data_IF_172622683178
#
_entry.id   IF_172622683178
#
_cell.length_a   1.000
_cell.length_b   1.000
_cell.length_c   1.000
_cell.angle_alpha   90.00
_cell.angle_beta   90.00
_cell.angle_gamma   90.00
#
_symmetry.space_group_name_H-M   'P 1'
#
loop_
_entity.id
_entity.type
_entity.pdbx_description
1 polymer ?
#
# COMPACT_ATOMS: atom_id res chain seq x y z
N UNK A 1 -28.68 -34.62 -83.17
CA UNK A 1 -28.09 -36.18 -83.30
C UNK A 1 -26.97 -35.72 -82.48
N UNK A 2 -26.41 -36.66 -82.01
CA UNK A 2 -25.36 -36.65 -80.91
C UNK A 2 -24.26 -35.47 -79.94
N UNK A 3 -24.47 -35.58 -79.10
CA UNK A 3 -23.16 -35.16 -77.95
C UNK A 3 -21.72 -35.12 -78.18
N UNK A 4 -21.23 -33.99 -77.41
CA UNK A 4 -19.65 -34.43 -76.45
C UNK A 4 -19.78 -32.92 -75.60
N UNK A 5 -20.08 -32.52 -74.60
CA UNK A 5 -19.29 -32.83 -73.15
C UNK A 5 -17.72 -32.36 -73.14
N UNK A 6 -17.77 -31.27 -72.04
CA UNK A 6 -16.64 -31.14 -71.26
C UNK A 6 -17.44 -29.71 -70.92
N UNK A 7 -17.45 -29.46 -69.41
CA UNK A 7 -16.80 -29.56 -68.02
C UNK A 7 -15.53 -28.52 -67.96
N UNK A 8 -16.01 -27.79 -67.30
CA UNK A 8 -15.18 -26.82 -66.20
C UNK A 8 -16.06 -25.78 -65.62
N UNK A 9 -16.58 -26.60 -64.25
CA UNK A 9 -16.72 -26.21 -63.06
C UNK A 9 -16.07 -25.16 -62.56
N UNK A 10 -16.09 -24.22 -62.32
CA UNK A 10 -14.92 -23.19 -61.88
C UNK A 10 -15.88 -22.08 -60.35
N UNK A 11 -15.65 -23.70 -59.30
CA UNK A 11 -16.41 -22.61 -58.25
C UNK A 11 -15.10 -21.56 -57.57
N UNK A 12 -16.20 -20.45 -57.31
CA UNK A 12 -15.17 -19.57 -56.22
C UNK A 12 -15.87 -19.36 -55.24
N UNK A 13 -15.15 -20.61 -54.18
CA UNK A 13 -15.52 -19.90 -52.73
C UNK A 13 -15.35 -18.90 -52.27
N UNK A 14 -16.37 -17.91 -52.06
CA UNK A 14 -16.45 -16.58 -51.46
C UNK A 14 -16.51 -17.10 -49.73
N UNK A 15 -15.00 -17.29 -49.32
CA UNK A 15 -14.93 -17.15 -47.70
C UNK A 15 -15.37 -16.41 -47.39
N UNK A 16 -16.43 -16.51 -46.59
CA UNK A 16 -17.93 -15.92 -45.83
C UNK A 16 -17.03 -15.68 -44.36
N UNK A 17 -15.82 -15.33 -43.67
CA UNK A 17 -14.99 -15.32 -42.60
C UNK A 17 -16.27 -14.07 -41.67
N UNK A 18 -17.05 -15.23 -40.84
CA UNK A 18 -17.92 -15.22 -39.71
C UNK A 18 -16.56 -14.35 -38.64
N UNK A 19 -16.69 -13.16 -38.77
CA UNK A 19 -15.81 -12.69 -37.41
C UNK A 19 -17.01 -12.39 -36.94
N UNK A 20 -16.42 -13.76 -35.75
CA UNK A 20 -17.42 -13.26 -34.50
C UNK A 20 -16.85 -11.99 -33.57
N UNK A 21 -17.78 -11.21 -32.96
CA UNK A 21 -17.23 -9.91 -32.35
C UNK A 21 -16.44 -10.39 -31.09
N UNK A 22 -15.03 -10.54 -31.09
CA UNK A 22 -14.34 -10.30 -30.23
C UNK A 22 -14.74 -9.80 -28.83
N UNK A 23 -14.99 -9.86 -27.73
CA UNK A 23 -15.21 -9.40 -26.32
C UNK A 23 -14.23 -8.22 -26.40
N UNK A 24 -14.46 -6.87 -26.41
CA UNK A 24 -13.94 -5.85 -25.90
C UNK A 24 -13.22 -6.15 -24.64
N UNK A 25 -11.51 -6.19 -24.68
CA UNK A 25 -11.24 -6.40 -23.70
C UNK A 25 -10.98 -5.05 -23.08
N UNK A 26 -11.73 -5.01 -22.22
CA UNK A 26 -11.16 -3.82 -21.34
C UNK A 26 -9.64 -3.41 -20.88
N UNK A 27 -9.12 -2.76 -21.73
CA UNK A 27 -7.75 -2.36 -21.99
C UNK A 27 -7.62 -1.58 -19.87
N UNK A 28 -6.48 -2.61 -19.76
CA UNK A 28 -6.34 -1.92 -18.30
C UNK A 28 -5.85 -0.60 -18.11
N UNK A 29 -6.31 0.30 -17.59
CA UNK A 29 -6.03 1.51 -17.28
C UNK A 29 -5.08 1.39 -15.93
N UNK A 30 -3.89 1.45 -16.61
CA UNK A 30 -2.61 1.52 -15.65
C UNK A 30 -2.71 3.18 -15.69
N UNK A 31 -3.72 3.28 -14.52
CA UNK A 31 -3.43 4.59 -13.80
C UNK A 31 -1.99 5.10 -13.25
N UNK A 32 -0.85 5.63 -13.89
CA UNK A 32 0.61 6.05 -14.00
C UNK A 32 0.53 6.39 -12.56
N UNK A 33 -0.59 7.07 -11.77
CA UNK A 33 -0.65 7.53 -10.52
C UNK A 33 -0.42 7.30 -9.39
N UNK A 34 -0.24 5.25 -9.28
CA UNK A 34 -0.76 4.27 -8.10
C UNK A 34 0.71 3.39 -8.23
N UNK A 35 1.00 4.17 -7.37
CA UNK A 35 2.59 2.86 -6.32
C UNK A 35 2.54 1.98 -6.17
N UNK A 36 2.16 0.60 -6.27
CA UNK A 36 1.93 -0.51 -4.92
C UNK A 36 3.27 -0.46 -3.95
N UNK A 37 3.20 -1.02 -2.98
CA UNK A 37 4.12 -0.16 -1.98
C UNK A 37 4.56 -1.45 -1.48
N UNK A 38 4.82 -2.90 -1.79
CA UNK A 38 5.05 -3.90 -1.11
C UNK A 38 6.24 -3.81 -0.67
N UNK A 39 6.84 -3.94 1.02
CA UNK A 39 7.72 -3.97 1.68
C UNK A 39 7.89 -5.35 1.91
N UNK A 40 9.00 -5.89 1.74
CA UNK A 40 9.29 -7.49 1.98
C UNK A 40 10.39 -7.43 2.92
N UNK A 41 11.25 -6.56 3.42
CA UNK A 41 11.91 -6.59 4.60
C UNK A 41 13.66 -7.26 4.16
N UNK A 42 13.71 -7.94 2.54
CA UNK A 42 14.40 -8.63 2.38
C UNK A 42 16.39 -8.01 1.89
N UNK A 43 15.89 -6.63 1.47
CA UNK A 43 17.20 -5.82 1.46
C UNK A 43 18.20 -5.30 2.68
N UNK A 44 19.56 -5.72 2.13
CA UNK A 44 20.69 -5.80 3.16
C UNK A 44 21.06 -4.81 3.60
N UNK A 45 20.96 -2.90 2.79
CA UNK A 45 21.71 -1.98 3.35
C UNK A 45 20.80 -0.72 2.59
N UNK A 46 20.99 0.51 2.76
CA UNK A 46 19.95 1.59 2.30
C UNK A 46 20.95 1.98 1.60
N UNK A 47 19.63 2.10 0.51
CA UNK A 47 20.80 2.77 -0.78
C UNK A 47 20.66 4.16 -0.67
N UNK A 48 19.75 4.84 0.23
CA UNK A 48 20.15 6.47 0.78
C UNK A 48 20.65 6.29 1.73
N UNK A 49 21.71 7.02 2.74
CA UNK A 49 22.23 7.10 3.31
C UNK A 49 21.94 8.20 4.85
N UNK A 50 20.57 8.78 3.85
CA UNK A 50 19.97 9.62 4.75
C UNK A 50 18.79 8.80 5.55
N UNK A 51 18.08 7.79 5.23
CA UNK A 51 17.59 7.15 5.97
C UNK A 51 18.28 6.14 7.57
N UNK A 52 19.49 6.16 7.24
CA UNK A 52 20.52 5.91 8.46
C UNK A 52 20.28 7.31 9.57
N UNK A 53 20.31 8.01 8.70
CA UNK A 53 20.65 9.48 9.76
C UNK A 53 19.39 9.88 10.42
N UNK A 54 18.07 9.89 9.42
CA UNK A 54 16.65 9.87 10.14
C UNK A 54 16.45 9.17 11.40
N UNK A 55 17.00 7.53 10.92
CA UNK A 55 17.08 6.23 12.13
C UNK A 55 17.48 6.54 13.69
N UNK A 56 18.77 7.17 13.15
CA UNK A 56 19.34 7.58 14.48
C UNK A 56 19.04 9.09 14.91
N UNK A 57 18.14 9.61 14.41
CA UNK A 57 17.62 11.25 14.46
C UNK A 57 16.49 10.71 15.72
N UNK A 58 15.63 9.53 15.04
CA UNK A 58 14.48 8.99 16.00
C UNK A 58 15.08 8.22 17.23
N UNK A 59 16.34 7.87 16.99
CA UNK A 59 16.79 6.73 18.21
C UNK A 59 15.67 5.57 18.68
N UNK A 60 15.30 5.10 17.61
CA UNK A 60 14.70 3.72 17.84
C UNK A 60 15.18 2.55 17.41
N UNK A 61 16.44 2.33 17.09
CA UNK A 61 17.24 1.31 16.64
C UNK A 61 18.79 1.31 17.25
N UNK A 62 19.35 0.66 16.92
CA UNK A 62 20.74 0.61 17.70
C UNK A 62 21.66 0.52 16.16
N UNK A 63 22.78 0.67 16.53
CA UNK A 63 23.90 0.71 15.26
C UNK A 63 24.95 -0.18 15.02
N UNK A 64 24.91 -1.04 16.45
CA UNK A 64 25.73 -2.06 16.65
C UNK A 64 25.10 -3.08 17.78
N UNK A 65 25.52 -4.59 17.35
CA UNK A 65 25.30 -5.61 18.35
C UNK A 65 25.91 -4.85 19.75
N UNK A 66 26.11 -4.31 20.61
CA UNK A 66 26.47 -4.73 22.25
C UNK A 66 25.78 -6.23 22.72
N UNK A 67 26.34 -7.15 23.04
CA UNK A 67 26.48 -8.76 22.89
C UNK A 67 25.37 -9.07 23.52
N UNK A 68 24.21 -8.35 23.56
CA UNK A 68 23.15 -8.80 24.13
C UNK A 68 21.73 -8.17 23.82
N UNK A 69 21.96 -7.61 21.80
CA UNK A 69 20.89 -6.98 21.43
C UNK A 69 19.08 -6.90 21.72
N UNK A 70 18.43 -6.77 22.46
CA UNK A 70 17.16 -6.88 22.54
C UNK A 70 16.30 -6.21 21.25
N UNK A 71 17.09 -5.17 21.20
CA UNK A 71 16.59 -4.01 20.38
C UNK A 71 17.01 -4.60 18.62
N UNK A 72 16.02 -4.05 18.09
CA UNK A 72 16.13 -4.20 16.73
C UNK A 72 17.50 -3.27 15.91
N UNK A 73 17.93 -3.70 15.11
CA UNK A 73 19.32 -3.11 14.52
C UNK A 73 18.52 -1.67 13.71
N UNK A 74 19.06 -1.34 13.23
CA UNK A 74 19.11 -0.01 12.17
C UNK A 74 18.87 -0.86 10.87
N UNK A 75 18.87 -1.15 10.30
CA UNK A 75 18.59 -1.85 9.19
C UNK A 75 17.72 -2.26 8.41
N UNK A 76 17.47 -2.05 6.92
CA UNK A 76 16.28 -2.51 5.92
C UNK A 76 15.63 -3.50 6.11
N UNK A 77 16.01 -4.72 7.02
CA UNK A 77 15.64 -5.74 7.58
C UNK A 77 14.47 -5.45 8.42
N UNK A 78 14.42 -3.96 9.30
CA UNK A 78 13.88 -3.80 10.43
C UNK A 78 12.69 -2.68 9.88
N UNK A 79 13.59 -1.71 9.33
CA UNK A 79 13.09 -0.13 8.38
C UNK A 79 12.62 -0.07 7.36
N UNK A 80 11.81 0.12 6.61
CA UNK A 80 11.91 1.17 5.59
C UNK A 80 11.33 2.69 5.77
N UNK A 81 11.99 3.58 5.26
CA UNK A 81 11.51 4.84 4.59
C UNK A 81 11.28 5.31 3.51
N UNK A 82 9.85 5.89 3.17
CA UNK A 82 9.21 6.29 2.11
C UNK A 82 9.25 7.38 1.60
N UNK A 83 9.08 8.15 0.88
CA UNK A 83 8.58 9.19 0.35
C UNK A 83 7.83 9.68 -0.29
N UNK A 84 6.94 10.21 0.29
CA UNK A 84 5.00 10.81 -0.08
C UNK A 84 4.88 12.34 0.14
N UNK A 85 5.99 13.13 -0.45
CA UNK A 85 5.23 14.23 -0.57
C UNK A 85 6.29 14.63 -1.72
N UNK A 86 5.97 15.10 -3.20
CA UNK A 86 6.76 16.02 -3.91
C UNK A 86 7.46 16.96 -3.77
N UNK A 87 8.52 17.10 -4.14
CA UNK A 87 9.34 18.21 -3.81
C UNK A 87 9.55 18.73 -2.08
N UNK A 88 9.51 17.54 -1.37
CA UNK A 88 9.79 17.97 -0.17
C UNK A 88 10.98 17.12 0.36
N UNK A 89 12.16 17.10 0.60
CA UNK A 89 13.06 16.65 1.33
C UNK A 89 12.62 15.40 1.95
N UNK A 90 13.24 13.84 1.77
CA UNK A 90 13.27 13.27 2.34
C UNK A 90 13.25 13.01 4.37
N UNK A 91 14.23 14.20 4.60
CA UNK A 91 14.68 15.01 5.54
C UNK A 91 13.55 15.52 6.67
N UNK A 92 12.70 16.18 5.60
CA UNK A 92 11.63 16.74 6.20
C UNK A 92 10.19 16.41 6.22
N UNK A 93 10.01 15.47 5.32
CA UNK A 93 8.63 14.57 5.47
C UNK A 93 8.78 13.13 4.78
N UNK A 94 8.24 11.71 5.39
CA UNK A 94 8.99 10.56 5.42
C UNK A 94 7.64 9.60 5.66
N UNK A 95 7.41 8.83 5.71
CA UNK A 95 6.91 7.41 6.16
C UNK A 95 7.67 6.62 6.71
N UNK A 96 7.84 6.29 7.95
CA UNK A 96 8.50 5.01 8.58
C UNK A 96 7.75 3.69 8.44
N UNK A 97 8.07 2.43 7.84
CA UNK A 97 7.59 1.46 8.14
C UNK A 97 8.68 0.26 8.75
N UNK A 98 7.70 0.30 10.05
CA UNK A 98 8.33 -0.85 10.80
C UNK A 98 7.78 -1.96 10.67
N UNK A 99 9.40 -2.94 10.99
CA UNK A 99 8.66 -4.65 10.44
C UNK A 99 7.59 -5.09 11.66
N UNK A 100 7.11 -6.28 11.25
CA UNK A 100 6.38 -6.71 12.82
C UNK A 100 7.20 -7.05 13.90
N UNK A 101 6.79 -7.06 14.77
CA UNK A 101 7.56 -8.02 16.00
C UNK A 101 8.94 -7.72 16.37
N UNK A 102 9.85 -6.38 16.27
CA UNK A 102 10.59 -5.69 16.02
C UNK A 102 10.51 -5.34 17.42
N UNK A 103 11.61 -4.89 18.26
CA UNK A 103 12.01 -4.51 19.21
C UNK A 103 12.26 -3.12 19.21
N UNK A 104 12.12 -2.03 19.00
CA UNK A 104 12.49 -0.74 18.93
C UNK A 104 13.18 -0.30 20.02
N UNK A 105 14.10 0.41 20.18
CA UNK A 105 14.85 1.16 21.19
C UNK A 105 13.76 1.94 22.17
N UNK A 106 14.13 1.61 23.39
CA UNK A 106 12.86 2.65 24.21
C UNK A 106 11.70 1.60 24.77
N UNK A 107 11.42 0.81 23.87
CA UNK A 107 10.00 -0.23 24.16
C UNK A 107 10.77 -1.11 25.28
N UNK A 108 9.83 -1.81 25.98
CA UNK A 108 9.78 -2.57 26.91
C UNK A 108 9.63 -3.96 26.48
N UNK A 109 8.63 -4.11 25.57
CA UNK A 109 7.87 -5.16 24.98
C UNK A 109 8.19 -5.11 22.91
N UNK A 110 8.17 -6.37 22.16
CA UNK A 110 8.19 -6.24 21.05
C UNK A 110 6.90 -5.42 20.58
N UNK A 111 7.01 -5.17 19.07
CA UNK A 111 6.15 -4.20 18.49
C UNK A 111 4.83 -5.58 18.18
N UNK A 112 3.63 -5.39 18.20
CA UNK A 112 2.97 -6.71 17.61
C UNK A 112 3.12 -7.01 16.66
N UNK A 113 2.53 -8.46 16.31
CA UNK A 113 2.94 -9.05 15.13
C UNK A 113 1.82 -8.18 13.98
N UNK A 114 2.21 -6.80 13.54
CA UNK A 114 1.60 -5.90 12.45
C UNK A 114 2.24 -5.05 12.45
N UNK A 115 2.71 -5.09 11.05
CA UNK A 115 3.49 -3.97 10.52
C UNK A 115 3.35 -2.57 11.43
N UNK A 116 4.39 -1.85 11.47
CA UNK A 116 3.41 -0.01 11.80
C UNK A 116 3.71 0.85 11.11
N UNK A 117 3.39 1.62 10.60
CA UNK A 117 3.52 2.75 9.52
C UNK A 117 3.05 3.90 10.41
N UNK A 118 4.30 5.04 10.49
CA UNK A 118 4.35 6.53 11.17
C UNK A 118 5.00 7.76 10.02
N UNK A 119 4.08 8.17 10.04
CA UNK A 119 4.13 9.69 8.94
C UNK A 119 5.08 10.51 9.88
N UNK A 120 5.76 11.04 9.32
CA UNK A 120 6.98 12.11 9.90
C UNK A 120 6.91 13.53 9.08
N UNK A 121 6.77 14.64 9.60
CA UNK A 121 7.18 15.55 9.55
C UNK A 121 7.98 16.55 10.09
N UNK A 122 8.92 17.48 9.55
CA UNK A 122 9.82 18.05 10.16
C UNK A 122 9.11 20.06 10.63
N UNK A 123 8.97 20.31 11.92
CA UNK A 123 8.26 21.18 12.13
C UNK A 123 9.60 21.77 13.16
N UNK A 124 10.16 22.90 12.19
CA UNK A 124 11.81 23.24 13.12
C UNK A 124 12.87 22.81 12.97
N UNK A 125 12.97 22.09 14.05
CA UNK A 125 14.16 21.08 14.25
C UNK A 125 13.88 19.84 15.01
N UNK A 126 12.34 19.36 14.88
CA UNK A 126 11.70 18.46 15.17
C UNK A 126 11.21 17.85 14.45
N UNK A 127 11.24 16.45 14.54
CA UNK A 127 10.54 15.25 13.65
C UNK A 127 9.29 15.03 14.53
N UNK A 128 7.87 15.38 14.23
CA UNK A 128 6.88 15.51 14.79
C UNK A 128 6.30 14.16 13.59
N UNK A 129 5.22 13.49 14.75
CA UNK A 129 4.32 12.10 14.22
C UNK A 129 3.10 13.28 13.71
N UNK A 130 2.75 12.87 12.28
CA UNK A 130 1.27 13.36 12.17
C UNK A 130 0.62 12.22 11.81
N UNK A 131 0.45 11.33 11.92
CA UNK A 131 -0.15 9.97 11.92
C UNK A 131 0.49 8.65 12.03
N UNK A 132 -0.08 7.52 12.51
CA UNK A 132 0.26 5.89 12.46
C UNK A 132 -0.91 5.03 12.35
N UNK A 133 -0.40 3.61 12.10
CA UNK A 133 -1.06 3.07 11.33
C UNK A 133 -0.62 1.49 11.98
N UNK A 134 -1.27 0.42 12.67
CA UNK A 134 -0.75 -0.58 12.46
C UNK A 134 -1.49 -1.55 11.42
N UNK A 135 -0.51 -1.54 10.29
CA UNK A 135 -1.29 -2.11 9.40
C UNK A 135 -0.18 -2.53 8.49
N UNK A 136 -0.39 -2.95 6.73
CA UNK A 136 0.48 -2.77 5.68
C UNK A 136 -0.35 -1.87 4.70
N UNK A 137 0.97 -0.64 3.81
CA UNK A 137 0.84 0.35 3.25
C UNK A 137 0.83 -0.21 2.06
N UNK A 138 -0.52 -0.33 1.28
CA UNK A 138 -1.03 -1.43 0.26
C UNK A 138 -0.24 -0.56 -1.23
N UNK A 139 -0.67 0.88 -1.19
CA UNK A 139 -0.80 2.24 -2.03
C UNK A 139 -0.24 2.99 -2.09
N UNK A 140 0.27 3.97 -2.68
CA UNK A 140 0.17 5.08 -2.79
C UNK A 140 -0.29 5.86 -4.18
N UNK A 141 -1.16 6.93 -3.45
CA UNK A 141 -1.73 7.57 -4.83
C UNK A 141 -1.65 8.82 -4.91
N UNK A 142 -0.49 9.50 -6.43
CA UNK A 142 -0.62 10.81 -6.64
C UNK A 142 -1.82 11.75 -6.46
N UNK A 143 -1.68 12.75 -5.74
CA UNK A 143 -2.94 13.93 -5.65
C UNK A 143 -2.39 14.93 -6.04
N UNK A 144 -3.25 15.74 -6.67
CA UNK A 144 -2.78 17.41 -7.10
C UNK A 144 -1.93 18.26 -6.33
N UNK A 145 -1.88 18.00 -4.70
CA UNK A 145 -1.37 18.92 -4.03
C UNK A 145 0.35 18.52 -4.03
N UNK A 146 0.53 17.33 -4.65
CA UNK A 146 1.51 16.74 -4.64
C UNK A 146 2.61 15.77 -3.43
N UNK A 147 1.14 15.44 -2.53
CA UNK A 147 1.19 14.40 -1.30
C UNK A 147 0.67 13.08 -1.69
N UNK A 148 1.04 12.27 -1.98
CA UNK A 148 0.42 10.99 -1.91
C UNK A 148 -0.80 10.68 -0.81
N UNK A 149 -2.05 10.48 -1.31
CA UNK A 149 -3.47 9.73 -0.64
C UNK A 149 -2.56 8.34 -0.08
N UNK A 150 -2.99 7.50 0.50
CA UNK A 150 -2.61 5.80 1.04
C UNK A 150 -3.72 5.27 1.45
N UNK A 151 -3.50 4.14 0.90
CA UNK A 151 -4.01 3.04 1.63
C UNK A 151 -3.33 2.31 2.32
N UNK A 152 -4.42 1.63 2.98
CA UNK A 152 -3.76 1.46 4.49
C UNK A 152 -4.48 -0.23 4.34
N UNK A 153 -4.06 -1.21 4.33
CA UNK A 153 -4.60 -2.62 4.92
C UNK A 153 -4.16 -2.82 6.17
N UNK A 154 -5.64 -2.21 7.07
CA UNK A 154 -5.97 -2.69 8.83
C UNK A 154 -6.63 -4.14 9.06
N UNK A 155 -5.18 -4.69 9.78
CA UNK A 155 -6.01 -6.08 10.31
C UNK A 155 -6.54 -6.02 11.72
N UNK A 156 -7.63 -6.71 11.46
CA UNK A 156 -8.30 -6.86 13.27
C UNK A 156 -8.58 -8.13 13.19
N UNK A 157 -7.58 -8.75 14.15
CA UNK A 157 -7.58 -9.87 14.97
C UNK A 157 -8.44 -10.43 15.18
N UNK A 158 -9.60 -9.38 15.95
CA UNK A 158 -10.91 -10.02 17.11
C UNK A 158 -12.09 -10.26 16.01
N UNK A 159 -11.50 -9.58 15.03
CA UNK A 159 -13.29 -9.84 13.69
C UNK A 159 -12.49 -10.98 12.94
N UNK A 160 -12.65 -12.29 13.35
CA UNK A 160 -12.48 -13.15 12.57
C UNK A 160 -10.89 -12.82 11.67
N UNK A 161 -10.12 -12.11 11.56
CA UNK A 161 -9.17 -11.92 11.17
C UNK A 161 -9.26 -11.16 9.47
N UNK A 162 -11.07 -10.38 9.32
CA UNK A 162 -10.64 -9.38 8.66
C UNK A 162 -9.46 -8.31 7.98
N UNK A 163 -9.43 -8.14 7.06
CA UNK A 163 -8.24 -6.86 5.96
C UNK A 163 -9.08 -5.59 5.93
N UNK A 164 -9.26 -4.61 6.64
CA UNK A 164 -9.82 -3.41 5.78
C UNK A 164 -9.33 -2.66 5.01
N UNK A 165 -9.07 -2.13 3.92
CA UNK A 165 -8.52 -1.89 3.01
C UNK A 165 -8.99 -0.26 3.15
N UNK A 166 -8.26 0.75 3.69
CA UNK A 166 -8.70 2.01 3.96
C UNK A 166 -7.78 3.20 3.45
N UNK A 167 -8.80 4.15 2.69
CA UNK A 167 -8.17 5.15 2.26
C UNK A 167 -8.00 6.15 3.20
N UNK A 168 -6.47 7.30 2.64
CA UNK A 168 -6.54 8.11 3.48
C UNK A 168 -6.03 9.10 2.55
N UNK A 169 -6.93 10.38 2.93
CA UNK A 169 -6.62 11.75 1.80
C UNK A 169 -5.48 12.72 3.18
N UNK A 170 -4.40 13.21 2.12
CA UNK A 170 -3.84 14.51 3.11
C UNK A 170 -4.59 15.99 3.15
N UNK A 171 -4.57 16.31 4.23
CA UNK A 171 -6.00 17.45 4.23
C UNK A 171 -4.77 18.62 4.58
N UNK A 172 -3.54 18.20 4.47
CA UNK A 172 -2.93 19.71 4.56
C UNK A 172 -1.64 19.66 6.17
N UNK A 173 -1.83 19.30 6.80
CA UNK A 173 -1.51 18.61 7.93
C UNK A 173 -1.30 17.48 8.55
N UNK A 174 -2.25 16.50 8.39
CA UNK A 174 -2.26 14.90 8.78
C UNK A 174 -3.19 14.14 7.59
N UNK A 175 -3.06 12.75 7.49
CA UNK A 175 -3.91 12.13 7.09
C UNK A 175 -5.40 11.60 7.99
N UNK A 176 -6.37 11.96 7.16
CA UNK A 176 -7.93 11.66 7.17
C UNK A 176 -8.15 10.67 6.71
N UNK A 177 -9.27 9.89 7.53
CA UNK A 177 -9.49 8.85 7.17
C UNK A 177 -10.95 8.81 5.70
N UNK A 178 -10.95 8.67 5.09
CA UNK A 178 -11.93 9.18 3.93
C UNK A 178 -13.33 7.79 3.70
N UNK A 179 -12.51 6.79 3.34
CA UNK A 179 -13.48 5.46 3.22
C UNK A 179 -12.68 4.12 3.33
N UNK A 180 -13.65 3.17 3.09
CA UNK A 180 -12.85 2.20 2.90
C UNK A 180 -13.49 1.23 1.58
N UNK A 181 -11.83 0.79 1.13
CA UNK A 181 -12.63 0.53 -0.27
C UNK A 181 -12.77 -1.20 -0.33
N UNK A 182 -12.64 -2.01 0.21
CA UNK A 182 -12.33 -2.76 0.46
C UNK A 182 -12.59 -3.92 1.63
N UNK A 183 -12.71 -5.30 1.69
CA UNK A 183 -12.22 -6.00 2.68
C UNK A 183 -11.75 -7.47 2.23
N UNK A 184 -11.13 -8.06 3.12
CA UNK A 184 -10.11 -9.39 2.70
C UNK A 184 -10.58 -10.17 4.26
N UNK A 185 -11.23 -11.34 3.53
CA UNK A 185 -11.64 -12.03 4.53
C UNK A 185 -10.55 -13.54 4.15
N UNK A 186 -9.48 -12.86 4.07
CA UNK A 186 -8.79 -14.43 3.58
C UNK A 186 -8.61 -14.73 2.11
N UNK A 187 -9.40 -14.34 1.20
CA UNK A 187 -9.79 -14.70 0.04
C UNK A 187 -8.98 -13.62 -1.08
N UNK A 188 -8.38 -12.51 -0.73
CA UNK A 188 -8.35 -11.54 -1.82
C UNK A 188 -9.12 -10.49 -1.12
N UNK A 189 -8.44 -8.84 -1.74
CA UNK A 189 -9.15 -7.54 -1.70
C UNK A 189 -10.99 -7.94 -1.99
N UNK A 190 -12.33 -7.58 -2.05
CA UNK A 190 -13.77 -7.53 -2.21
C UNK A 190 -14.35 -5.60 -2.64
N UNK A 191 -13.98 -5.12 -3.01
CA UNK A 191 -14.86 -3.80 -3.12
C UNK A 191 -15.81 -3.61 -2.74
N UNK A 192 -16.55 -3.15 -1.75
CA UNK A 192 -17.62 -2.37 -1.24
C UNK A 192 -18.39 -1.95 -2.28
N UNK A 193 -19.97 -2.25 -2.25
CA UNK A 193 -20.73 -1.66 -2.86
C UNK A 193 -21.49 -0.71 -2.01
N UNK A 194 -21.73 0.80 -3.13
CA UNK A 194 -21.35 2.09 -2.46
C UNK A 194 -22.72 2.38 -1.61
N UNK A 195 -23.54 1.59 -1.36
CA UNK A 195 -24.18 1.60 -0.61
C UNK A 195 -23.74 0.90 1.12
N UNK A 196 -23.41 -0.01 1.07
CA UNK A 196 -22.72 -0.52 2.16
C UNK A 196 -21.07 0.20 2.49
N UNK A 197 -20.44 0.80 1.75
CA UNK A 197 -18.91 1.93 1.46
C UNK A 197 -19.80 3.16 2.74
N UNK A 198 -20.72 3.47 2.32
CA UNK A 198 -21.44 4.99 3.18
C UNK A 198 -21.66 4.63 4.27
N UNK A 199 -22.65 3.35 5.01
CA UNK A 199 -23.38 2.93 5.98
C UNK A 199 -22.18 2.39 6.69
N UNK A 200 -21.05 1.90 6.73
CA UNK A 200 -20.02 1.10 7.44
C UNK A 200 -19.04 1.88 7.66
N UNK A 201 -18.55 3.26 6.95
CA UNK A 201 -17.37 3.92 6.56
C UNK A 201 -17.01 4.23 8.06
N UNK A 202 -18.34 5.03 8.74
CA UNK A 202 -18.12 5.51 10.11
C UNK A 202 -17.87 4.26 11.40
N UNK A 203 -18.87 3.38 10.97
CA UNK A 203 -18.47 2.33 12.15
C UNK A 203 -17.18 1.77 12.41
N UNK A 204 -16.93 1.30 11.06
CA UNK A 204 -15.86 0.41 11.03
C UNK A 204 -14.38 1.60 11.16
N UNK A 205 -14.21 2.82 11.00
CA UNK A 205 -13.54 4.10 11.62
C UNK A 205 -13.37 3.91 13.31
N UNK A 206 -14.52 4.27 13.57
CA UNK A 206 -14.78 4.17 14.81
C UNK A 206 -13.75 2.50 15.91
N UNK A 207 -14.12 1.94 15.26
CA UNK A 207 -13.63 0.65 15.50
C UNK A 207 -12.11 0.21 15.55
N UNK A 208 -11.42 0.72 14.33
CA UNK A 208 -10.14 0.78 14.37
C UNK A 208 -9.37 2.12 15.07
N UNK A 209 -10.31 3.30 15.45
CA UNK A 209 -9.69 3.75 16.80
C UNK A 209 -9.76 3.39 17.96
N UNK A 210 -10.56 2.24 18.37
CA UNK A 210 -10.73 2.02 19.67
C UNK A 210 -9.69 0.72 19.45
N UNK A 211 -9.50 0.28 18.89
CA UNK A 211 -8.50 -0.79 18.81
C UNK A 211 -7.15 0.11 18.36
N UNK A 212 -7.29 0.81 18.29
CA UNK A 212 -5.85 1.61 18.46
C UNK A 212 -5.07 1.03 16.80
N UNK A 213 -5.57 0.81 15.68
CA UNK A 213 -5.00 0.26 14.76
C UNK A 213 -4.77 1.30 14.19
N UNK A 214 -5.41 2.63 14.43
CA UNK A 214 -4.93 4.42 13.79
C UNK A 214 -4.39 4.74 15.10
N UNK A 215 -3.68 5.62 15.26
CA UNK A 215 -2.78 6.31 16.26
C UNK A 215 -1.88 7.25 16.10
#
# INVERSE_FOLDING_TARGET
>A
MKHILSLVILTGILAACSAEPTANGVDPIIDEDIVSTITDFSETEFKNPVHVDLLRELEICEFKSVDSTYFATCSPENFKIIEYKDDVSVKDAFILEMRAGIFPKGQKVPLPPVRHIIVFEREGSELVRVGGFRGDLIEMRKNKSGVNDLLIGLFDKDDGGVLFYCWFDWNGRKYEFKEIEGLDFGEGPKPLKEEMRESMTQEIYQKLMEKSLIF
#
